data_IF_686880053872
#
_entry.id   IF_686880053872
#
_cell.length_a   1.000
_cell.length_b   1.000
_cell.length_c   1.000
_cell.angle_alpha   90.00
_cell.angle_beta   90.00
_cell.angle_gamma   90.00
#
_symmetry.space_group_name_H-M   'P 1'
#
loop_
_entity.id
_entity.type
_entity.pdbx_description
1 polymer ?
#
# COMPACT_ATOMS: atom_id res chain seq x y z
N UNK A 1 15.25 37.68 10.45
CA UNK A 1 14.74 36.06 10.82
C UNK A 1 13.44 35.95 10.21
N UNK A 2 12.45 36.88 10.22
CA UNK A 2 11.31 37.52 10.28
C UNK A 2 10.84 36.09 8.68
N UNK A 3 11.90 35.94 7.65
CA UNK A 3 10.89 35.30 6.75
C UNK A 3 11.50 33.83 6.65
N UNK A 4 12.32 33.10 7.95
CA UNK A 4 12.56 32.02 8.26
C UNK A 4 11.49 31.50 9.06
N UNK A 5 11.28 32.47 9.90
CA UNK A 5 10.21 31.95 10.93
C UNK A 5 8.90 31.83 10.09
N UNK A 6 8.73 32.24 8.82
CA UNK A 6 7.22 32.51 8.22
C UNK A 6 7.36 31.21 7.05
N UNK A 7 8.42 30.69 7.27
CA UNK A 7 8.68 29.48 6.03
C UNK A 7 8.74 28.35 6.36
N UNK A 8 7.59 27.28 5.91
CA UNK A 8 8.33 25.73 5.89
C UNK A 8 9.12 24.74 6.02
N UNK A 9 9.83 25.31 5.91
CA UNK A 9 11.71 24.97 5.93
C UNK A 9 12.66 26.19 5.66
N UNK A 10 13.47 26.29 6.92
CA UNK A 10 14.45 26.74 6.78
C UNK A 10 15.73 26.20 6.55
N UNK A 11 16.04 26.93 5.78
CA UNK A 11 17.85 26.60 5.23
C UNK A 11 18.73 27.51 5.06
N UNK A 12 20.05 27.07 5.27
CA UNK A 12 21.26 27.86 5.55
C UNK A 12 21.89 28.41 4.22
N UNK A 13 21.52 27.69 3.21
CA UNK A 13 22.20 27.85 2.23
C UNK A 13 21.61 27.24 0.63
N UNK A 14 21.63 27.95 -0.28
CA UNK A 14 20.98 27.73 -1.43
C UNK A 14 20.93 26.19 -2.23
N UNK A 15 22.42 25.71 -1.52
CA UNK A 15 22.87 24.36 -2.35
C UNK A 15 21.75 23.10 -1.16
N UNK A 16 21.54 23.39 -0.07
CA UNK A 16 20.88 22.07 0.40
C UNK A 16 19.37 22.54 -0.23
N UNK A 17 19.01 23.42 -0.85
CA UNK A 17 17.28 22.81 -1.89
C UNK A 17 17.65 21.85 -2.81
N UNK A 18 18.62 21.64 -3.60
CA UNK A 18 18.84 20.71 -4.23
C UNK A 18 19.04 19.15 -3.10
N UNK A 19 19.58 19.08 -2.75
CA UNK A 19 18.88 18.33 -1.82
C UNK A 19 17.73 17.78 -1.50
N UNK A 20 17.41 18.85 -0.31
CA UNK A 20 15.63 19.21 -0.37
C UNK A 20 14.85 18.53 -1.18
N UNK A 21 14.53 19.17 -2.50
CA UNK A 21 14.03 18.67 -3.49
C UNK A 21 14.03 17.61 -3.50
N UNK A 22 15.00 17.29 -4.93
CA UNK A 22 15.33 15.62 -5.53
C UNK A 22 14.87 14.69 -4.67
N UNK A 23 15.84 14.72 -3.52
CA UNK A 23 15.69 13.62 -2.71
C UNK A 23 14.73 13.26 -1.94
N UNK A 24 14.46 14.06 -0.93
CA UNK A 24 13.27 14.38 0.25
C UNK A 24 12.11 14.68 -0.33
N UNK A 25 11.96 15.44 -1.35
CA UNK A 25 10.55 15.96 -1.63
C UNK A 25 9.86 14.71 -2.98
N UNK A 26 10.69 14.05 -3.63
CA UNK A 26 10.60 12.98 -4.54
C UNK A 26 10.21 11.55 -3.62
N UNK A 27 10.67 10.96 -2.23
CA UNK A 27 10.62 10.26 -1.60
C UNK A 27 9.32 10.68 -1.14
N UNK A 28 8.95 11.47 -0.24
CA UNK A 28 8.05 11.96 0.55
C UNK A 28 6.82 11.92 -1.05
N UNK A 29 7.04 11.91 -1.82
CA UNK A 29 5.71 12.00 -3.14
C UNK A 29 5.24 10.54 -3.21
N UNK A 30 6.38 9.76 -3.48
CA UNK A 30 6.32 8.00 -3.65
C UNK A 30 5.25 7.81 -2.46
N UNK A 31 5.88 8.00 -1.45
CA UNK A 31 5.59 7.36 -0.20
C UNK A 31 4.06 7.53 0.50
N UNK A 32 3.94 9.42 -0.24
CA UNK A 32 2.03 9.59 0.42
C UNK A 32 1.32 8.78 -0.59
N UNK A 33 2.05 8.72 -1.97
CA UNK A 33 0.61 7.97 -3.19
C UNK A 33 0.52 6.89 -2.47
N UNK A 34 1.76 5.78 -2.49
CA UNK A 34 1.35 4.71 -2.25
C UNK A 34 0.62 4.70 -1.04
N UNK A 35 0.77 5.04 0.44
CA UNK A 35 0.21 5.00 1.22
C UNK A 35 -1.67 5.55 1.52
N UNK A 36 -1.25 6.67 0.60
CA UNK A 36 -2.90 7.48 0.62
C UNK A 36 -3.75 6.36 -0.68
N UNK A 37 -3.42 5.85 -1.45
CA UNK A 37 -4.07 4.79 -2.45
C UNK A 37 -4.33 3.01 -1.30
N UNK A 38 -2.94 2.83 -0.63
CA UNK A 38 -3.28 1.78 0.36
C UNK A 38 -4.48 1.91 1.19
N UNK A 39 -4.53 3.06 2.14
CA UNK A 39 -5.75 3.85 2.88
C UNK A 39 -6.74 3.74 2.55
N UNK A 40 -7.35 4.11 1.17
CA UNK A 40 -8.56 3.75 0.33
C UNK A 40 -8.97 2.15 0.56
N UNK A 41 -7.69 1.54 -0.36
CA UNK A 41 -8.32 0.12 -0.43
C UNK A 41 -8.23 -0.59 0.82
N UNK A 42 -7.28 -0.55 1.90
CA UNK A 42 -7.88 -1.06 3.02
C UNK A 42 -8.97 -1.30 3.93
N UNK A 43 -9.47 -0.14 3.80
CA UNK A 43 -10.48 0.29 4.30
C UNK A 43 -11.79 0.21 3.57
N UNK A 44 -11.84 0.28 2.14
CA UNK A 44 -13.14 -0.52 0.95
C UNK A 44 -12.71 -1.59 1.58
N UNK A 45 -11.81 -2.72 1.55
CA UNK A 45 -12.32 -4.35 1.53
C UNK A 45 -12.86 -4.47 3.21
N UNK A 46 -12.44 -3.95 4.55
CA UNK A 46 -13.03 -4.29 5.82
C UNK A 46 -14.84 -3.80 5.64
N UNK A 47 -14.94 -2.56 4.84
CA UNK A 47 -16.21 -2.18 4.74
C UNK A 47 -17.02 -3.06 3.80
N UNK A 48 -16.80 -3.26 2.47
CA UNK A 48 -17.19 -4.11 1.20
C UNK A 48 -17.44 -5.71 2.35
N UNK A 49 -16.42 -6.42 2.60
CA UNK A 49 -16.70 -7.84 3.42
C UNK A 49 -17.91 -8.00 4.35
N UNK A 50 -18.34 -6.61 5.29
CA UNK A 50 -18.88 -6.50 6.12
C UNK A 50 -20.75 -6.27 5.09
N UNK A 51 -20.48 -5.73 4.29
CA UNK A 51 -21.65 -5.22 3.09
C UNK A 51 -22.12 -6.96 2.64
N UNK A 52 -21.22 -7.40 1.91
CA UNK A 52 -21.28 -8.63 1.75
C UNK A 52 -21.68 -9.96 2.11
N UNK A 53 -21.42 -9.67 3.85
CA UNK A 53 -22.37 -10.38 4.87
C UNK A 53 -23.51 -10.28 5.03
N UNK A 54 -24.18 -8.85 4.92
CA UNK A 54 -25.25 -8.11 5.21
C UNK A 54 -26.56 -8.96 4.16
N UNK A 55 -26.09 -8.98 2.79
CA UNK A 55 -26.81 -10.01 2.15
C UNK A 55 -27.14 -11.25 2.84
N UNK A 56 -26.42 -12.03 3.03
CA UNK A 56 -26.83 -13.25 4.08
C UNK A 56 -27.55 -13.34 5.09
N UNK A 57 -27.08 -12.03 5.52
CA UNK A 57 -28.26 -12.31 6.98
C UNK A 57 -29.89 -11.49 6.95
N UNK A 58 -30.03 -11.60 5.15
CA UNK A 58 -31.35 -10.94 5.14
C UNK A 58 -31.48 -9.04 5.42
N UNK A 59 -30.13 -8.46 4.84
CA UNK A 59 -30.38 -6.95 5.66
C UNK A 59 -30.72 -6.66 7.17
N UNK A 60 -30.41 -7.31 8.06
CA UNK A 60 -31.25 -7.47 9.41
C UNK A 60 -30.25 -6.40 10.04
N UNK A 61 -28.64 -6.04 9.03
CA UNK A 61 -27.61 -4.98 9.71
C UNK A 61 -27.33 -5.19 10.61
N UNK A 62 -26.98 -6.63 11.04
CA UNK A 62 -26.09 -7.22 12.04
C UNK A 62 -24.60 -6.94 11.77
N UNK A 63 -24.02 -6.39 12.91
CA UNK A 63 -22.48 -6.15 12.37
C UNK A 63 -21.87 -8.06 12.95
N UNK A 64 -20.90 -8.29 11.47
CA UNK A 64 -20.31 -8.87 12.13
C UNK A 64 -19.06 -9.16 13.05
N UNK A 65 -18.49 -8.07 12.70
CA UNK A 65 -17.18 -7.68 13.48
C UNK A 65 -17.61 -7.33 14.74
N UNK A 66 -16.84 -7.29 15.67
CA UNK A 66 -16.28 -7.02 17.53
C UNK A 66 -16.06 -5.47 17.09
N UNK A 67 -17.27 -4.74 18.13
CA UNK A 67 -16.63 -3.78 18.13
C UNK A 67 -15.49 -2.59 17.96
N UNK A 68 -14.93 -3.67 18.93
CA UNK A 68 -13.80 -3.17 19.55
C UNK A 68 -12.24 -3.91 18.83
N UNK A 69 -12.94 -4.61 17.57
CA UNK A 69 -11.83 -5.56 16.79
C UNK A 69 -11.77 -4.54 15.16
N UNK A 70 -13.22 -3.33 14.64
CA UNK A 70 -13.25 -2.82 14.28
C UNK A 70 -12.38 -1.70 14.37
N UNK A 71 -12.56 -1.29 15.67
CA UNK A 71 -11.67 0.39 16.20
C UNK A 71 -9.95 -0.52 16.11
N UNK A 72 -9.90 -1.13 16.51
CA UNK A 72 -8.49 -1.88 16.44
C UNK A 72 -7.75 -2.00 15.12
N UNK A 73 -8.77 -2.31 13.79
CA UNK A 73 -8.04 -2.38 12.80
C UNK A 73 -7.48 -1.29 12.64
N UNK A 74 -8.20 -0.06 12.78
CA UNK A 74 -7.66 1.06 11.75
C UNK A 74 -6.22 1.99 12.97
N UNK A 75 -6.86 1.72 14.05
CA UNK A 75 -5.42 1.94 14.69
C UNK A 75 -4.13 1.05 14.87
N UNK A 76 -3.91 -0.12 15.26
CA UNK A 76 -3.18 -1.16 15.65
C UNK A 76 -2.71 -2.31 14.22
N UNK A 77 -3.92 -2.34 13.75
CA UNK A 77 -3.25 -3.79 12.53
C UNK A 77 -3.30 -3.31 11.25
N UNK A 78 -3.46 -1.82 11.05
CA UNK A 78 -2.93 -1.23 9.94
C UNK A 78 -2.59 -0.23 9.75
N UNK A 79 -2.13 0.87 10.81
CA UNK A 79 -1.26 2.10 10.89
C UNK A 79 0.26 2.04 10.79
N UNK A 80 0.34 0.71 11.47
CA UNK A 80 1.60 0.67 12.59
C UNK A 80 2.48 -0.14 11.19
N UNK A 81 2.17 -1.26 10.44
CA UNK A 81 2.81 -1.66 9.35
C UNK A 81 2.83 -0.56 8.17
N UNK A 82 2.29 0.13 8.32
CA UNK A 82 2.16 0.80 6.79
C UNK A 82 2.82 1.95 7.45
N UNK A 83 3.27 2.99 9.00
CA UNK A 83 3.57 3.82 9.33
C UNK A 83 5.54 3.21 9.15
N UNK A 84 5.47 1.80 9.58
CA UNK A 84 7.07 1.31 9.41
C UNK A 84 7.51 1.45 7.95
N UNK A 85 6.64 0.64 6.96
CA UNK A 85 6.56 0.41 5.52
C UNK A 85 7.30 1.93 4.91
N UNK A 86 6.02 2.95 5.62
CA UNK A 86 6.01 4.45 4.80
C UNK A 86 7.10 4.83 4.96
N UNK A 87 8.25 5.10 6.11
CA UNK A 87 9.59 5.70 6.91
C UNK A 87 10.51 4.78 6.12
N UNK A 88 10.26 3.45 6.11
CA UNK A 88 11.50 2.56 5.78
C UNK A 88 11.66 2.54 4.12
N UNK A 89 10.45 2.83 3.57
CA UNK A 89 10.65 2.04 1.59
C UNK A 89 11.67 3.32 1.27
N UNK A 90 12.85 2.87 1.12
CA UNK A 90 13.73 3.43 0.20
C UNK A 90 13.70 3.14 -1.38
N UNK A 91 13.50 4.29 -2.10
CA UNK A 91 13.42 3.51 -3.33
C UNK A 91 14.66 3.87 -4.30
N UNK A 92 15.34 4.91 -4.28
CA UNK A 92 16.48 5.24 -4.90
C UNK A 92 17.28 6.42 -3.93
N UNK A 93 18.94 5.41 -3.82
CA UNK A 93 19.62 6.15 -3.11
C UNK A 93 20.09 7.93 -3.74
N UNK A 94 20.75 8.12 -2.85
CA UNK A 94 20.71 9.78 -2.72
C UNK A 94 21.80 9.84 -4.37
N UNK A 95 23.03 9.21 -4.08
CA UNK A 95 24.06 9.23 -5.40
C UNK A 95 23.30 9.23 -6.96
N UNK A 96 22.24 8.15 -6.81
CA UNK A 96 21.98 8.48 -8.34
C UNK A 96 20.84 9.31 -8.57
N UNK A 97 20.02 9.68 -7.32
CA UNK A 97 19.08 11.07 -7.51
C UNK A 97 19.82 12.11 -8.19
N UNK A 98 21.19 12.24 -7.71
CA UNK A 98 21.96 13.32 -8.57
C UNK A 98 22.48 13.19 -9.27
N UNK A 99 22.99 12.35 -10.12
CA UNK A 99 22.99 11.46 -11.54
C UNK A 99 22.46 11.70 -12.60
N UNK A 100 20.71 11.32 -11.97
CA UNK A 100 19.72 12.01 -13.08
C UNK A 100 18.23 12.36 -12.39
N UNK A 101 18.63 13.91 -12.71
CA UNK A 101 17.74 14.70 -12.23
C UNK A 101 16.40 14.57 -12.53
N UNK A 102 16.00 14.04 -13.75
CA UNK A 102 15.12 13.19 -14.59
C UNK A 102 13.92 12.85 -13.81
N UNK A 103 14.59 12.06 -13.04
CA UNK A 103 13.86 11.40 -11.87
C UNK A 103 12.59 12.25 -11.00
N UNK A 104 13.14 13.44 -10.86
CA UNK A 104 11.83 14.45 -10.20
C UNK A 104 10.79 14.64 -11.03
N UNK A 105 10.60 14.32 -12.42
CA UNK A 105 9.77 14.70 -13.41
C UNK A 105 8.02 14.10 -12.86
N UNK A 106 8.22 13.01 -12.19
CA UNK A 106 7.27 11.86 -12.15
C UNK A 106 6.54 12.73 -11.16
N UNK A 107 7.16 13.32 -10.18
CA UNK A 107 6.58 13.99 -8.87
C UNK A 107 5.86 15.34 -9.91
N UNK A 108 5.91 16.46 -10.63
CA UNK A 108 5.18 17.06 -11.14
C UNK A 108 4.29 16.70 -12.24
N UNK A 109 4.49 15.67 -12.87
CA UNK A 109 3.69 15.02 -14.30
C UNK A 109 2.20 14.21 -13.11
N UNK A 110 2.41 14.26 -12.07
CA UNK A 110 1.29 13.60 -11.14
C UNK A 110 1.09 12.27 -11.05
N UNK A 111 1.71 11.49 -12.20
CA UNK A 111 1.47 10.03 -12.25
C UNK A 111 1.27 9.15 -11.39
N UNK A 112 1.56 9.58 -10.23
CA UNK A 112 1.93 8.12 -8.89
C UNK A 112 0.05 8.66 -8.58
N UNK A 113 -0.03 9.33 -8.39
CA UNK A 113 -1.34 9.53 -7.72
C UNK A 113 -2.24 10.13 -8.72
N UNK A 114 -2.60 9.68 -9.97
CA UNK A 114 -3.90 10.19 -10.68
C UNK A 114 -5.25 8.99 -10.49
N UNK A 115 -6.43 10.16 -10.98
CA UNK A 115 -7.43 9.39 -10.42
C UNK A 115 -7.89 7.66 -11.20
N UNK A 116 -7.50 7.70 -12.17
CA UNK A 116 -7.48 5.88 -12.47
C UNK A 116 -6.75 5.18 -12.19
N UNK A 117 -5.47 5.39 -11.55
CA UNK A 117 -4.99 4.76 -10.67
C UNK A 117 -5.40 4.72 -8.88
N UNK A 118 -6.18 5.52 -8.63
CA UNK A 118 -7.08 5.28 -7.16
C UNK A 118 -8.74 4.62 -7.65
N UNK A 119 -9.40 4.60 -8.55
CA UNK A 119 -10.11 3.78 -9.22
C UNK A 119 -9.59 2.43 -9.30
N UNK A 120 -8.53 1.99 -10.05
CA UNK A 120 -7.71 0.56 -9.77
C UNK A 120 -7.35 0.12 -8.63
N UNK A 121 -7.45 0.46 -7.28
CA UNK A 121 -7.34 0.35 -6.12
C UNK A 121 -8.76 0.33 -5.39
N UNK A 122 -9.62 0.97 -5.77
CA UNK A 122 -11.22 0.27 -5.35
C UNK A 122 -11.80 -0.72 -6.05
N UNK A 123 -11.20 -0.78 -7.44
CA UNK A 123 -11.96 -2.10 -8.33
C UNK A 123 -10.94 -3.21 -7.52
N UNK A 124 -9.57 -3.39 -7.35
CA UNK A 124 -8.65 -4.62 -6.61
C UNK A 124 -9.78 -4.18 -5.45
N UNK A 125 -10.11 -3.57 -4.19
CA UNK A 125 -10.66 -3.56 -3.43
C UNK A 125 -11.97 -4.66 -3.36
N UNK A 126 -12.92 -4.06 -4.06
CA UNK A 126 -14.06 -5.26 -4.27
C UNK A 126 -13.77 -6.58 -4.83
N UNK A 127 -12.56 -6.72 -5.59
CA UNK A 127 -12.28 -8.07 -6.06
C UNK A 127 -12.20 -8.85 -5.26
N UNK A 128 -11.14 -8.28 -4.04
CA UNK A 128 -10.40 -9.28 -2.91
C UNK A 128 -11.58 -9.00 -2.13
N UNK A 129 -12.56 -8.07 -2.11
CA UNK A 129 -13.76 -8.18 -0.86
C UNK A 129 -14.30 -9.63 -0.97
N UNK A 130 -14.79 -9.28 -2.80
CA UNK A 130 -15.46 -10.74 -3.27
C UNK A 130 -14.92 -11.69 -2.55
N UNK A 131 -13.48 -12.19 -3.32
CA UNK A 131 -12.69 -13.28 -2.66
C UNK A 131 -12.89 -13.63 -1.04
N UNK A 132 -12.56 -12.76 -0.67
CA UNK A 132 -12.25 -12.80 0.94
C UNK A 132 -13.88 -13.80 1.33
N UNK A 133 -14.81 -13.14 1.11
CA UNK A 133 -16.32 -13.40 1.32
C UNK A 133 -16.17 -15.01 0.66
N UNK A 134 -16.21 -15.22 -0.41
CA UNK A 134 -16.09 -16.41 -1.34
C UNK A 134 -15.76 -17.19 -0.45
N UNK A 135 -14.43 -16.97 -0.09
CA UNK A 135 -13.58 -18.19 0.76
C UNK A 135 -13.82 -18.73 2.42
N UNK A 136 -14.62 -17.11 3.08
CA UNK A 136 -15.26 -17.61 4.03
C UNK A 136 -16.78 -18.49 3.85
N UNK A 137 -17.38 -17.88 2.87
CA UNK A 137 -18.77 -19.02 3.02
C UNK A 137 -18.32 -20.55 2.21
N UNK A 138 -17.12 -20.88 1.65
CA UNK A 138 -16.92 -21.92 1.26
C UNK A 138 -16.30 -22.92 2.11
N UNK A 139 -15.49 -21.98 3.05
CA UNK A 139 -14.67 -22.75 3.89
C UNK A 139 -15.41 -22.91 4.75
N UNK A 140 -16.81 -22.07 5.71
CA UNK A 140 -17.67 -23.08 6.86
C UNK A 140 -18.65 -23.79 6.20
N UNK A 141 -19.11 -23.71 4.86
CA UNK A 141 -19.94 -25.05 4.50
C UNK A 141 -19.52 -26.07 4.26
N UNK A 142 -18.31 -26.32 4.17
CA UNK A 142 -17.42 -27.70 4.81
C UNK A 142 -17.77 -28.47 5.44
N UNK A 143 -17.35 -27.27 6.70
CA UNK A 143 -17.22 -27.62 7.90
C UNK A 143 -18.66 -28.73 8.46
N UNK A 144 -18.64 -29.93 8.21
CA UNK A 144 -19.99 -30.55 8.50
C UNK A 144 -19.99 -30.79 9.93
N UNK A 145 -20.05 -29.80 10.54
CA UNK A 145 -20.45 -29.59 12.11
C UNK A 145 -22.06 -28.53 11.54
N UNK A 146 -23.30 -29.68 11.40
CA UNK A 146 -24.58 -28.54 11.03
C UNK A 146 -24.50 -26.94 10.48
N UNK A 147 -25.13 -26.84 9.25
CA UNK A 147 -25.28 -25.76 8.91
C UNK A 147 -25.25 -24.85 10.08
N UNK A 148 -25.20 -23.50 10.14
CA UNK A 148 -25.56 -22.65 10.96
C UNK A 148 -25.01 -22.94 12.96
N UNK A 149 -24.14 -24.11 13.17
CA UNK A 149 -23.48 -23.97 14.50
C UNK A 149 -22.29 -22.89 15.12
N UNK A 150 -21.68 -22.65 13.82
CA UNK A 150 -20.76 -21.94 14.25
C UNK A 150 -21.44 -20.28 14.52
N UNK A 151 -21.63 -20.04 15.91
CA UNK A 151 -21.24 -18.69 16.96
C UNK A 151 -21.33 -17.68 15.35
N UNK A 152 -21.89 -16.53 15.53
CA UNK A 152 -21.98 -15.35 14.61
C UNK A 152 -20.85 -14.96 14.84
N UNK A 153 -20.00 -14.74 16.42
CA UNK A 153 -19.08 -14.35 16.52
C UNK A 153 -17.57 -14.82 15.81
N UNK A 154 -17.67 -16.37 15.82
CA UNK A 154 -16.55 -17.48 15.18
C UNK A 154 -16.70 -16.56 13.68
N UNK A 155 -17.29 -16.57 12.60
CA UNK A 155 -17.80 -16.26 11.40
C UNK A 155 -17.06 -14.41 11.15
N UNK A 156 -17.56 -14.32 12.00
CA UNK A 156 -16.51 -11.90 12.53
C UNK A 156 -15.32 -12.78 12.97
N UNK A 157 -14.52 -13.57 13.53
CA UNK A 157 -13.06 -13.45 14.01
C UNK A 157 -12.34 -13.77 12.71
N UNK A 158 -12.85 -14.67 11.81
CA UNK A 158 -12.61 -15.73 10.73
C UNK A 158 -12.40 -14.55 9.74
N UNK A 159 -13.23 -13.95 9.41
CA UNK A 159 -13.52 -13.02 8.02
C UNK A 159 -12.29 -11.66 8.50
N UNK A 160 -12.42 -10.95 9.78
CA UNK A 160 -11.63 -10.15 10.47
C UNK A 160 -10.34 -10.84 10.30
N UNK A 161 -9.81 -11.89 10.74
CA UNK A 161 -8.12 -12.25 10.37
C UNK A 161 -7.93 -12.03 8.72
N UNK A 162 -8.92 -13.03 8.18
CA UNK A 162 -8.87 -12.79 6.52
C UNK A 162 -8.34 -11.50 5.67
N UNK A 163 -9.34 -10.48 6.52
CA UNK A 163 -9.38 -9.56 5.82
C UNK A 163 -7.56 -8.61 6.41
N UNK A 164 -7.52 -8.92 7.24
CA UNK A 164 -5.78 -8.32 8.14
C UNK A 164 -4.91 -8.90 7.41
N UNK A 165 -5.24 -10.25 7.04
CA UNK A 165 -4.08 -10.82 6.53
C UNK A 165 -3.88 -10.40 5.35
N UNK A 166 -4.62 -10.79 4.40
CA UNK A 166 -4.98 -9.99 2.59
C UNK A 166 -4.20 -8.53 3.01
N UNK A 167 -4.90 -7.64 3.72
CA UNK A 167 -4.21 -6.33 3.75
C UNK A 167 -3.13 -6.33 4.20
N UNK A 168 -2.20 -7.10 4.87
CA UNK A 168 -1.01 -7.14 5.41
C UNK A 168 -0.03 -7.84 4.07
N UNK A 169 -0.54 -9.16 3.60
CA UNK A 169 0.08 -9.51 2.68
C UNK A 169 -0.05 -8.75 1.49
N UNK A 170 -0.82 -8.27 0.80
CA UNK A 170 -1.00 -6.89 -0.11
C UNK A 170 0.27 -6.34 -0.12
N UNK A 171 0.36 -5.54 1.24
CA UNK A 171 1.94 -4.70 1.69
C UNK A 171 2.88 -5.67 1.54
N UNK A 172 2.92 -6.27 1.90
CA UNK A 172 4.35 -7.05 1.50
C UNK A 172 4.48 -7.45 0.40
N UNK A 173 3.81 -7.67 -0.50
CA UNK A 173 3.59 -8.07 -1.80
C UNK A 173 4.08 -6.77 -3.07
N UNK A 174 3.61 -5.55 -2.26
CA UNK A 174 3.62 -4.07 -2.79
C UNK A 174 4.88 -4.00 -2.89
N UNK A 175 6.05 -3.98 -1.76
CA UNK A 175 7.39 -3.90 -1.43
C UNK A 175 8.52 -4.53 -2.50
N UNK A 176 8.18 -5.83 -2.52
CA UNK A 176 9.04 -6.95 -3.28
C UNK A 176 8.65 -6.68 -4.38
N UNK A 177 7.96 -6.03 -4.93
CA UNK A 177 7.91 -5.06 -6.89
C UNK A 177 6.48 -6.13 -7.46
N UNK A 178 6.31 -7.26 -6.59
CA UNK A 178 5.51 -8.14 -7.84
C UNK A 178 4.28 -7.89 -8.50
N UNK A 179 3.42 -6.93 -7.88
CA UNK A 179 1.76 -6.34 -8.28
C UNK A 179 2.43 -5.47 -9.29
N UNK A 180 3.29 -4.76 -9.46
CA UNK A 180 3.24 -3.55 -10.50
C UNK A 180 3.06 -3.89 -11.69
N UNK A 181 3.23 -5.19 -12.15
CA UNK A 181 2.84 -5.78 -13.15
C UNK A 181 1.51 -6.12 -13.96
N UNK A 182 0.59 -6.41 -12.69
CA UNK A 182 -0.76 -6.63 -13.01
C UNK A 182 -1.57 -5.61 -13.17
N UNK A 183 -1.67 -4.35 -12.38
CA UNK A 183 -2.66 -3.48 -11.96
C UNK A 183 -2.31 -1.94 -13.34
N UNK A 184 -1.15 -2.07 -13.93
CA UNK A 184 -0.94 -0.58 -14.46
C UNK A 184 -1.60 -0.99 -16.16
N UNK A 185 -2.08 -0.09 -16.58
CA UNK A 185 -2.48 -0.10 -18.27
C UNK A 185 -1.40 0.06 -18.55
N UNK A 186 -0.93 -0.75 -19.65
CA UNK A 186 -0.11 -0.96 -20.49
C UNK A 186 0.86 -0.23 -21.15
N UNK A 187 -0.07 1.31 -20.98
CA UNK A 187 0.71 2.90 -21.46
C UNK A 187 1.86 3.02 -20.58
N UNK A 188 1.30 2.95 -19.09
CA UNK A 188 2.27 3.16 -17.89
C UNK A 188 3.23 2.44 -17.42
N UNK A 189 3.03 1.18 -18.08
CA UNK A 189 4.44 -0.17 -17.63
C UNK A 189 5.19 0.54 -18.24
N UNK A 190 5.34 0.86 -19.45
CA UNK A 190 6.94 1.40 -20.07
C UNK A 190 7.70 2.35 -19.84
N UNK A 191 7.27 3.39 -18.99
CA UNK A 191 7.97 4.58 -18.60
C UNK A 191 8.72 3.60 -16.84
N UNK A 192 7.61 3.09 -16.01
CA UNK A 192 8.29 2.02 -14.83
C UNK A 192 9.18 1.19 -15.24
N UNK A 193 8.87 0.41 -15.83
CA UNK A 193 9.71 -0.64 -16.92
C UNK A 193 11.38 -0.35 -17.05
N UNK A 194 11.49 0.95 -17.32
CA UNK A 194 12.65 1.39 -17.58
C UNK A 194 13.65 1.98 -15.96
N UNK A 195 12.69 2.74 -15.19
CA UNK A 195 12.94 2.47 -14.20
C UNK A 195 13.97 1.43 -12.71
N UNK A 196 12.66 0.16 -13.21
CA UNK A 196 12.77 -0.89 -11.86
C UNK A 196 13.90 -1.76 -13.02
N UNK A 197 14.21 -1.83 -14.29
CA UNK A 197 15.54 -2.70 -15.24
C UNK A 197 16.55 -2.01 -14.08
N UNK A 198 16.53 -0.63 -13.85
CA UNK A 198 17.92 0.35 -13.08
C UNK A 198 17.84 -0.42 -11.98
N UNK A 199 16.67 -0.56 -11.32
CA UNK A 199 17.22 -1.12 -9.50
C UNK A 199 17.52 -2.87 -9.65
N UNK A 200 17.49 -3.28 -10.71
CA UNK A 200 17.76 -4.75 -10.53
C UNK A 200 19.21 -5.08 -11.03
N UNK A 201 20.01 -3.67 -11.64
CA UNK A 201 21.44 -3.88 -12.33
C UNK A 201 22.13 -3.55 -11.04
N UNK A 202 21.46 -1.89 -10.18
CA UNK A 202 21.97 -1.62 -9.21
C UNK A 202 22.45 -2.99 -7.76
N UNK A 203 21.41 -3.66 -7.71
CA UNK A 203 21.45 -4.66 -6.92
C UNK A 203 22.32 -5.90 -7.01
N UNK A 204 22.50 -6.47 -8.17
CA UNK A 204 23.47 -7.24 -8.33
C UNK A 204 24.77 -6.55 -8.69
N UNK A 205 25.25 -5.60 -9.33
CA UNK A 205 26.41 -4.69 -8.99
C UNK A 205 27.11 -4.06 -8.12
N UNK A 206 26.06 -4.22 -7.11
CA UNK A 206 26.92 -3.82 -5.34
C UNK A 206 27.20 -5.41 -5.08
N UNK A 207 26.80 -6.34 -5.74
CA UNK A 207 27.38 -7.67 -4.46
C UNK A 207 28.35 -8.03 -5.32
N UNK A 208 28.70 -8.13 -6.20
CA UNK A 208 29.72 -8.05 -6.84
C UNK A 208 31.52 -6.98 -6.72
N UNK A 209 31.21 -6.27 -6.38
CA UNK A 209 31.98 -4.96 -6.19
C UNK A 209 32.86 -4.75 -4.60
N UNK A 210 31.96 -5.56 -3.81
CA UNK A 210 32.82 -5.79 -2.41
C UNK A 210 33.24 -6.70 -2.21
N UNK A 211 34.00 -7.04 -2.67
CA UNK A 211 34.61 -8.63 -2.41
C UNK A 211 36.80 -8.13 -3.00
N UNK A 212 36.63 -7.13 -3.28
CA UNK A 212 38.12 -6.94 -4.39
C UNK A 212 38.64 -5.62 -4.26
N UNK A 213 39.12 -4.95 -3.13
CA UNK A 213 39.49 -4.06 -2.44
C UNK A 213 39.97 -3.95 -1.11
N UNK A 214 41.15 -4.99 -0.93
CA UNK A 214 41.99 -5.07 0.12
C UNK A 214 43.62 -5.30 -0.40
#
# INVERSE_FOLDING_TARGET
MQAVNSSDYAIAQFYFLEKLLLHHGRLNYVRMSKLVGYMFYKNMIMVLAQYFFLYMTGSSGQKEYSEVGFQLYNLIYTSLPIGVLGVFDYDVPWAVGQRFPALYNVGISGELFTTSVFFTWIAAAIFEAVVIFAVAVLGFNQLEVGAGSGDLQQYGIVLFTLVVLVANFKVLVRRWGIVIFTTLPSSSCRAMSRSFRFNRRGFFGAVSRGSLEF
#
